data_IF_423819428359
#
_entry.id   IF_423819428359
#
_cell.length_a   1.000
_cell.length_b   1.000
_cell.length_c   1.000
_cell.angle_alpha   90.00
_cell.angle_beta   90.00
_cell.angle_gamma   90.00
#
_symmetry.space_group_name_H-M   'P 1'
#
loop_
_entity.id
_entity.type
_entity.pdbx_description
1 polymer ?
#
# COMPACT_ATOMS: atom_id res chain seq x y z
N UNK A 1 -20.05 22.85 -5.20
CA UNK A 1 -18.62 23.40 -5.04
C UNK A 1 -18.08 21.58 -4.08
N UNK A 2 -17.16 21.21 -4.81
CA UNK A 2 -16.37 20.26 -4.31
C UNK A 2 -15.09 20.01 -3.59
N UNK A 3 -14.54 19.71 -2.60
CA UNK A 3 -13.27 20.18 -2.24
C UNK A 3 -13.04 18.86 -1.62
N UNK A 4 -11.16 18.36 -1.94
CA UNK A 4 -10.58 17.48 -1.78
C UNK A 4 -9.67 17.70 -0.63
N UNK A 5 -9.73 17.06 0.44
CA UNK A 5 -8.41 17.28 1.20
C UNK A 5 -6.98 16.13 1.19
N UNK A 6 -7.37 15.19 0.77
CA UNK A 6 -6.20 14.31 0.57
C UNK A 6 -6.02 14.40 -1.27
N UNK A 7 -4.20 13.80 -1.23
CA UNK A 7 -3.28 14.10 -2.76
C UNK A 7 -4.68 13.09 -3.68
N UNK A 8 -4.38 12.77 -4.82
CA UNK A 8 -4.93 11.95 -5.92
C UNK A 8 -4.45 10.74 -5.87
N UNK A 9 -5.26 9.45 -6.53
CA UNK A 9 -4.17 7.87 -6.49
C UNK A 9 -3.27 8.27 -7.23
N UNK A 10 -3.16 8.50 -8.60
CA UNK A 10 -1.88 8.17 -9.63
C UNK A 10 -0.61 9.14 -9.17
N UNK A 11 -0.78 10.17 -8.05
CA UNK A 11 0.26 10.85 -7.04
C UNK A 11 0.99 9.36 -6.11
N UNK A 12 -0.19 8.70 -5.88
CA UNK A 12 0.59 7.79 -5.14
C UNK A 12 1.56 6.67 -5.51
N UNK A 13 1.19 6.12 -6.40
CA UNK A 13 1.59 5.57 -7.32
C UNK A 13 3.17 6.14 -8.08
N UNK A 14 2.91 6.83 -8.71
CA UNK A 14 4.44 7.38 -8.73
C UNK A 14 5.37 7.81 -7.11
N UNK A 15 4.22 8.06 -6.59
CA UNK A 15 5.35 7.88 -5.37
C UNK A 15 6.02 7.16 -4.81
N UNK A 16 5.34 5.76 -4.93
CA UNK A 16 5.45 4.63 -4.81
C UNK A 16 6.64 4.04 -5.34
N UNK A 17 6.96 4.06 -6.66
CA UNK A 17 8.15 3.82 -7.59
C UNK A 17 8.57 4.81 -7.19
N UNK A 18 8.94 6.26 -7.14
CA UNK A 18 9.98 7.29 -6.62
C UNK A 18 10.78 6.35 -5.43
N UNK A 19 9.54 5.48 -4.40
CA UNK A 19 10.31 4.85 -3.20
C UNK A 19 11.03 3.81 -3.49
N UNK A 20 10.43 3.07 -4.37
CA UNK A 20 10.96 1.50 -4.75
C UNK A 20 12.61 1.92 -5.12
N UNK A 21 12.54 3.11 -6.38
CA UNK A 21 13.83 3.34 -6.71
C UNK A 21 15.18 4.02 -6.03
N UNK A 22 14.41 4.96 -5.28
CA UNK A 22 16.01 5.56 -4.28
C UNK A 22 15.77 5.13 -2.81
N UNK A 23 14.56 4.69 -2.45
CA UNK A 23 15.00 4.28 -0.97
C UNK A 23 15.43 2.97 -0.90
N UNK A 24 14.65 1.72 -1.48
CA UNK A 24 14.74 0.47 -1.71
C UNK A 24 15.70 -0.02 -2.67
N UNK A 25 15.80 1.07 -3.46
CA UNK A 25 17.43 0.45 -4.85
C UNK A 25 16.41 -0.90 -5.34
N UNK A 26 15.49 -0.53 -5.72
CA UNK A 26 14.80 -1.93 -6.36
C UNK A 26 15.16 -1.89 -7.81
N UNK A 27 15.27 -3.00 -8.45
CA UNK A 27 15.66 -3.32 -9.88
C UNK A 27 14.11 -3.92 -10.81
N UNK A 28 13.66 -4.87 -9.72
CA UNK A 28 12.33 -5.49 -10.40
C UNK A 28 11.61 -4.76 -9.07
N UNK A 29 10.14 -5.60 -10.05
CA UNK A 29 8.47 -5.17 -9.04
C UNK A 29 7.97 -6.24 -9.80
N UNK A 30 6.65 -6.88 -9.15
CA UNK A 30 5.93 -7.01 -9.28
C UNK A 30 4.59 -6.10 -9.16
N UNK A 31 3.66 -6.51 -9.51
CA UNK A 31 2.08 -5.68 -9.33
C UNK A 31 0.87 -6.88 -8.63
N UNK A 32 0.34 -6.72 -8.02
CA UNK A 32 -0.63 -7.35 -7.41
C UNK A 32 -2.05 -6.50 -7.58
N UNK A 33 -3.06 -6.21 -8.53
CA UNK A 33 -4.51 -5.51 -8.09
C UNK A 33 -5.67 -6.08 -8.72
N UNK A 34 -6.67 -5.04 -7.93
CA UNK A 34 -7.77 -5.71 -8.29
C UNK A 34 -8.55 -4.62 -9.63
N UNK A 35 -8.96 -5.92 -10.34
CA UNK A 35 -9.59 -5.57 -11.53
C UNK A 35 -11.22 -5.08 -11.68
N UNK A 36 -11.20 -3.97 -12.40
CA UNK A 36 -12.92 -3.04 -12.55
C UNK A 36 -12.72 -2.36 -11.03
N UNK A 37 -11.22 -1.95 -10.48
CA UNK A 37 -11.55 -0.93 -9.32
C UNK A 37 -10.75 0.24 -9.79
N UNK A 38 -11.25 1.31 -10.00
CA UNK A 38 -10.46 2.27 -10.33
C UNK A 38 -9.24 2.84 -9.38
N UNK A 39 -9.56 2.59 -8.22
CA UNK A 39 -8.21 3.28 -7.30
C UNK A 39 -7.34 2.23 -7.54
N UNK A 40 -7.71 0.51 -7.35
CA UNK A 40 -6.34 -0.24 -7.68
C UNK A 40 -6.05 0.25 -8.99
N UNK A 41 -6.62 -0.01 -10.13
CA UNK A 41 -5.69 -0.09 -11.48
C UNK A 41 -5.31 1.25 -11.49
N UNK A 42 -5.46 2.27 -11.34
CA UNK A 42 -4.94 3.63 -11.11
C UNK A 42 -3.75 3.73 -10.67
N UNK A 43 -3.33 3.54 -9.82
CA UNK A 43 -2.50 3.26 -8.60
C UNK A 43 -1.39 2.50 -8.97
N UNK A 44 -1.73 1.49 -10.12
CA UNK A 44 -0.79 0.58 -10.72
C UNK A 44 -0.34 0.95 -12.09
N UNK A 45 -1.34 1.78 -12.90
CA UNK A 45 -0.82 2.06 -13.87
C UNK A 45 0.12 3.36 -13.64
N UNK A 46 -0.09 4.00 -12.90
CA UNK A 46 0.90 5.57 -12.33
C UNK A 46 2.02 4.75 -11.95
N UNK A 47 2.47 3.39 -10.91
CA UNK A 47 3.15 2.98 -10.43
C UNK A 47 3.48 2.06 -11.69
N UNK A 48 3.63 1.67 -12.55
CA UNK A 48 4.04 0.25 -13.62
C UNK A 48 4.84 1.71 -14.75
N UNK A 49 4.63 2.90 -14.99
CA UNK A 49 4.63 3.95 -16.02
C UNK A 49 5.92 4.67 -15.36
N UNK A 50 6.02 4.89 -14.30
CA UNK A 50 6.86 4.77 -13.51
C UNK A 50 8.12 4.88 -12.82
N UNK A 51 7.89 3.38 -12.90
CA UNK A 51 8.78 2.72 -12.87
C UNK A 51 9.90 1.90 -13.69
N UNK A 52 8.82 1.96 -14.73
CA UNK A 52 9.64 2.25 -16.04
C UNK A 52 10.50 2.95 -16.66
N UNK A 53 10.10 4.00 -16.30
CA UNK A 53 10.74 5.45 -16.32
C UNK A 53 11.98 5.52 -15.72
N UNK A 54 12.27 5.01 -14.31
CA UNK A 54 13.29 4.49 -13.33
C UNK A 54 14.22 3.85 -13.60
N UNK A 55 13.96 3.24 -14.59
CA UNK A 55 14.60 1.95 -14.84
C UNK A 55 14.58 0.45 -13.93
N UNK A 56 13.06 0.31 -13.15
CA UNK A 56 12.56 -0.78 -12.68
C UNK A 56 11.85 -2.09 -13.90
N UNK A 57 12.27 -2.76 -13.82
CA UNK A 57 11.63 -4.13 -14.33
C UNK A 57 10.30 -4.03 -14.00
N UNK A 58 8.76 -4.75 -14.84
CA UNK A 58 8.14 -5.03 -13.83
C UNK A 58 7.78 -6.75 -14.33
N UNK A 59 8.36 -7.67 -13.00
CA UNK A 59 8.70 -9.11 -13.68
C UNK A 59 7.37 -9.95 -13.79
N UNK A 60 6.44 -9.36 -13.09
CA UNK A 60 4.87 -10.19 -12.85
C UNK A 60 3.90 -9.33 -12.67
N UNK A 61 3.17 -9.37 -13.06
CA UNK A 61 1.59 -8.82 -13.25
C UNK A 61 0.47 -9.91 -12.42
N UNK A 62 -0.16 -9.63 -11.52
CA UNK A 62 -1.51 -10.73 -11.07
C UNK A 62 -2.49 -9.77 -10.77
N UNK A 63 -3.63 -10.07 -11.14
CA UNK A 63 -4.69 -9.44 -10.73
C UNK A 63 -6.01 -10.51 -10.12
N UNK A 64 -7.21 -10.22 -9.68
CA UNK A 64 -8.03 -10.51 -8.62
C UNK A 64 -9.13 -9.98 -9.19
N UNK A 65 -10.59 -10.66 -9.02
CA UNK A 65 -11.62 -9.59 -9.17
C UNK A 65 -11.89 -9.34 -7.58
N UNK A 66 -13.38 -8.24 -7.60
CA UNK A 66 -13.99 -8.48 -6.72
C UNK A 66 -14.31 -9.71 -5.49
N UNK A 67 -14.38 -9.55 -4.31
CA UNK A 67 -15.00 -11.10 -3.77
C UNK A 67 -13.99 -12.16 -3.87
N UNK A 68 -12.36 -12.19 -4.46
CA UNK A 68 -12.06 -13.18 -4.33
C UNK A 68 -10.89 -13.04 -3.07
N UNK A 69 -10.52 -14.21 -2.24
CA UNK A 69 -9.96 -14.47 -0.74
C UNK A 69 -8.96 -15.25 -0.59
N UNK A 70 -8.72 -16.11 -1.95
CA UNK A 70 -7.44 -16.72 -1.92
C UNK A 70 -6.71 -16.52 -2.90
N UNK A 71 -5.36 -16.11 -3.13
CA UNK A 71 -4.17 -15.58 -3.63
C UNK A 71 -3.61 -16.30 -3.81
N UNK A 72 -3.53 -17.69 -3.19
CA UNK A 72 -2.08 -18.84 -3.56
C UNK A 72 -1.59 -18.49 -4.58
N UNK A 73 -2.43 -19.09 -5.81
CA UNK A 73 -2.01 -18.90 -6.75
C UNK A 73 -0.98 -17.71 -7.55
N UNK A 74 -1.65 -16.84 -7.11
CA UNK A 74 -1.08 -15.35 -8.02
C UNK A 74 0.60 -15.13 -6.95
N UNK A 75 0.14 -15.44 -5.35
CA UNK A 75 1.53 -15.17 -4.84
C UNK A 75 2.42 -16.50 -4.99
N UNK A 76 2.31 -17.43 -5.59
CA UNK A 76 3.22 -18.42 -6.20
C UNK A 76 4.17 -17.78 -7.45
N UNK A 77 3.25 -16.98 -8.09
CA UNK A 77 4.21 -16.76 -9.58
C UNK A 77 4.91 -15.66 -8.81
N UNK A 78 4.17 -14.35 -8.15
CA UNK A 78 5.17 -13.51 -7.65
C UNK A 78 6.49 -14.36 -6.77
N UNK A 79 6.24 -14.99 -5.80
CA UNK A 79 7.41 -15.49 -5.35
C UNK A 79 8.45 -16.30 -6.23
N UNK A 80 7.31 -16.78 -7.43
CA UNK A 80 8.53 -17.57 -8.36
C UNK A 80 9.56 -16.40 -9.55
N UNK A 81 8.91 -15.48 -9.53
CA UNK A 81 9.28 -14.32 -10.29
C UNK A 81 10.69 -13.56 -9.29
N UNK A 82 10.35 -13.66 -8.09
CA UNK A 82 11.51 -13.05 -7.25
C UNK A 82 11.40 -11.60 -7.22
N UNK A 83 11.20 -10.86 -7.23
CA UNK A 83 10.73 -9.52 -7.37
C UNK A 83 11.55 -8.79 -6.35
N UNK A 84 12.32 -7.56 -6.14
CA UNK A 84 12.80 -7.23 -5.42
C UNK A 84 11.78 -6.36 -4.31
N UNK A 85 10.52 -5.64 -5.31
CA UNK A 85 9.12 -5.04 -4.55
C UNK A 85 7.93 -5.88 -4.97
N UNK A 86 6.86 -6.03 -4.08
CA UNK A 86 5.57 -6.10 -4.75
C UNK A 86 4.84 -5.19 -4.48
N UNK A 87 4.31 -4.39 -5.43
CA UNK A 87 3.15 -2.91 -5.17
C UNK A 87 1.88 -3.60 -5.17
N UNK A 88 1.01 -3.55 -4.08
CA UNK A 88 -0.32 -3.98 -4.28
C UNK A 88 -1.31 -3.02 -3.92
N UNK A 89 -1.94 -1.85 -4.82
CA UNK A 89 -2.37 -1.07 -4.71
C UNK A 89 -4.02 -1.54 -4.16
N UNK A 90 -4.27 -2.24 -3.41
CA UNK A 90 -5.16 -2.40 -2.74
C UNK A 90 -6.11 -2.22 -1.17
N UNK A 91 -7.19 -2.82 -0.79
CA UNK A 91 -7.39 -2.44 0.67
C UNK A 91 -6.95 -3.57 1.28
N UNK A 92 -7.11 -3.19 2.74
CA UNK A 92 -5.99 -3.71 4.06
C UNK A 92 -6.69 -5.34 4.12
N UNK A 93 -7.93 -5.96 4.18
CA UNK A 93 -8.21 -7.03 4.13
C UNK A 93 -7.22 -8.01 3.37
N UNK A 94 -7.42 -7.93 1.85
CA UNK A 94 -7.22 -8.60 0.56
C UNK A 94 -5.62 -8.40 0.52
N UNK A 95 -4.89 -6.81 1.35
CA UNK A 95 -3.39 -7.34 1.09
C UNK A 95 -3.41 -7.78 2.46
N UNK A 96 -3.88 -8.01 3.25
CA UNK A 96 -3.23 -9.17 4.65
C UNK A 96 -3.36 -10.00 4.02
N UNK A 97 -4.57 -10.96 3.29
CA UNK A 97 -4.23 -12.08 2.95
C UNK A 97 -3.27 -12.90 2.00
N UNK A 98 -3.05 -11.82 0.96
CA UNK A 98 -1.96 -11.86 -0.24
C UNK A 98 -0.62 -11.72 0.29
N UNK A 99 -0.19 -10.84 1.98
CA UNK A 99 0.65 -10.90 2.11
C UNK A 99 1.05 -12.43 2.79
N UNK A 100 0.31 -12.73 3.77
CA UNK A 100 0.49 -14.09 4.43
C UNK A 100 0.49 -15.35 3.32
N UNK A 101 -0.53 -15.23 1.86
CA UNK A 101 0.36 -15.87 1.31
C UNK A 101 1.47 -15.67 0.43
N UNK A 102 1.90 -14.50 0.16
CA UNK A 102 3.00 -14.74 -0.70
C UNK A 102 4.53 -14.94 0.50
N UNK A 103 4.05 -14.56 1.97
CA UNK A 103 4.98 -15.35 2.74
C UNK A 103 5.11 -16.72 3.05
N UNK A 104 4.14 -17.61 3.15
CA UNK A 104 3.89 -18.88 2.82
C UNK A 104 4.63 -19.66 1.52
N UNK A 105 4.60 -18.58 0.41
CA UNK A 105 4.95 -19.20 -0.56
C UNK A 105 7.14 -18.89 -1.06
N UNK A 106 7.40 -18.64 0.37
CA UNK A 106 8.61 -18.20 0.47
C UNK A 106 9.18 -16.78 -0.35
N UNK A 107 7.65 -15.56 -0.73
CA UNK A 107 8.50 -14.48 -1.47
C UNK A 107 8.70 -13.65 -0.05
N UNK A 108 10.00 -12.76 -0.60
CA UNK A 108 10.49 -11.95 0.67
C UNK A 108 10.76 -10.80 -0.21
N UNK A 109 9.99 -10.62 -0.91
CA UNK A 109 10.06 -8.59 -1.49
C UNK A 109 9.33 -7.59 -0.51
N UNK A 110 9.78 -6.85 -0.79
CA UNK A 110 9.28 -5.66 0.08
C UNK A 110 7.55 -5.61 -0.24
N UNK A 111 6.70 -5.38 0.04
CA UNK A 111 5.33 -5.06 -0.13
C UNK A 111 5.08 -3.67 0.27
N UNK A 112 4.16 -3.45 -0.94
CA UNK A 112 4.36 -1.91 -1.22
C UNK A 112 3.01 -1.52 -1.42
N UNK A 113 2.33 -0.24 -0.72
CA UNK A 113 0.72 -0.35 -0.87
C UNK A 113 0.46 1.09 -1.11
N UNK A 114 -0.82 1.45 -1.51
CA UNK A 114 -1.42 3.12 -1.16
C UNK A 114 -1.83 3.56 0.08
N UNK A 115 -2.57 4.28 0.06
CA UNK A 115 -3.73 4.60 1.65
C UNK A 115 -4.41 3.34 1.82
N UNK A 116 -5.16 2.68 0.98
CA UNK A 116 -5.84 1.21 1.18
C UNK A 116 -4.84 0.34 1.86
N UNK A 117 -3.81 0.37 2.82
CA UNK A 117 -2.96 -0.29 3.87
C UNK A 117 -3.46 0.04 4.86
N UNK A 118 -3.92 1.22 5.29
CA UNK A 118 -3.85 1.84 6.31
C UNK A 118 -4.24 0.83 7.77
N UNK A 119 -5.08 0.02 7.46
CA UNK A 119 -5.51 -0.96 8.81
C UNK A 119 -5.12 -2.54 8.45
N UNK A 120 -3.92 -2.43 7.43
CA UNK A 120 -3.37 -4.00 7.30
C UNK A 120 -3.09 -5.01 8.44
N UNK A 121 -2.36 -4.14 9.47
CA UNK A 121 -2.14 -4.48 10.65
C UNK A 121 -3.13 -5.58 11.41
N UNK A 122 -4.55 -5.25 11.23
CA UNK A 122 -5.49 -6.22 11.56
C UNK A 122 -5.71 -7.98 10.68
N UNK A 123 -5.16 -7.83 9.66
CA UNK A 123 -5.65 -8.80 8.48
C UNK A 123 -4.10 -9.77 8.52
N UNK A 124 -2.75 -9.87 9.31
CA UNK A 124 -1.45 -10.60 8.80
C UNK A 124 -0.94 -10.13 10.17
N UNK A 125 -0.17 -10.97 9.98
CA UNK A 125 0.80 -11.03 11.35
C UNK A 125 1.85 -10.33 11.05
N UNK A 126 2.65 -9.53 12.37
CA UNK A 126 3.73 -8.69 12.53
C UNK A 126 4.90 -9.08 11.03
N UNK A 127 5.23 -10.54 11.48
CA UNK A 127 6.11 -11.11 10.87
C UNK A 127 5.79 -10.88 9.28
N UNK A 128 4.71 -11.08 8.95
CA UNK A 128 4.49 -11.23 8.06
C UNK A 128 4.75 -9.91 7.16
N UNK A 129 4.35 -9.08 8.12
CA UNK A 129 4.15 -7.39 7.39
C UNK A 129 5.68 -6.47 7.53
N UNK A 130 6.41 -7.26 8.38
CA UNK A 130 7.78 -6.84 8.36
C UNK A 130 8.09 -6.11 6.88
N UNK A 131 8.72 -5.02 7.46
CA UNK A 131 9.48 -4.18 5.93
C UNK A 131 8.63 -3.69 4.85
N UNK A 132 7.07 -4.25 5.35
CA UNK A 132 5.83 -3.45 4.31
C UNK A 132 6.13 -2.16 4.52
N UNK A 133 5.73 -1.32 3.50
CA UNK A 133 5.25 0.29 3.46
C UNK A 133 4.51 0.19 2.78
N UNK A 134 3.52 1.62 2.99
CA UNK A 134 2.52 2.31 1.77
C UNK A 134 2.48 4.03 2.11
N UNK A 135 2.00 4.64 1.13
CA UNK A 135 1.63 5.86 1.28
C UNK A 135 0.42 6.23 2.36
N UNK A 136 0.52 7.57 2.78
CA UNK A 136 0.14 8.12 3.90
C UNK A 136 0.03 9.58 3.56
N UNK A 137 -0.94 10.27 4.19
CA UNK A 137 -1.05 11.75 3.67
C UNK A 137 -0.47 12.38 4.92
N UNK A 138 0.28 11.66 6.33
CA UNK A 138 0.53 11.96 7.26
C UNK A 138 1.31 10.48 8.15
N UNK A 139 1.96 10.97 9.15
CA UNK A 139 2.74 10.42 9.98
C UNK A 139 2.59 10.68 10.77
N UNK A 140 1.87 9.26 11.93
CA UNK A 140 1.53 9.94 13.27
C UNK A 140 2.53 9.98 14.00
N UNK A 141 2.39 10.99 15.01
CA UNK A 141 3.26 11.91 16.31
C UNK A 141 3.95 12.56 15.53
N UNK A 142 4.04 13.50 14.18
CA UNK A 142 4.97 14.30 13.27
C UNK A 142 3.85 15.49 14.14
N UNK A 143 4.46 16.41 14.28
CA UNK A 143 4.60 18.16 15.08
C UNK A 143 3.30 18.91 14.40
N UNK A 144 2.58 18.55 13.12
CA UNK A 144 1.79 18.82 12.54
C UNK A 144 0.39 18.12 12.81
N UNK A 145 0.88 17.31 13.37
CA UNK A 145 -0.79 16.55 13.58
C UNK A 145 -0.82 15.86 14.97
N UNK A 146 0.26 16.58 16.03
CA UNK A 146 0.18 15.73 17.49
C UNK A 146 -1.03 16.61 18.40
N UNK A 147 -1.23 17.74 18.22
CA UNK A 147 -2.28 18.30 19.16
C UNK A 147 -3.41 18.04 17.88
N UNK A 148 -3.69 17.95 17.09
CA UNK A 148 -5.13 17.34 16.75
C UNK A 148 -5.36 15.39 17.32
N UNK A 149 -4.31 14.91 17.30
CA UNK A 149 -4.52 13.60 17.97
C UNK A 149 -4.95 13.76 19.30
N UNK A 150 -3.87 14.93 20.28
CA UNK A 150 -3.96 14.67 21.23
C UNK A 150 -5.64 15.61 21.81
N UNK A 151 -5.90 16.34 21.12
CA UNK A 151 -7.21 16.89 21.45
C UNK A 151 -8.09 15.95 20.75
N UNK A 152 -8.30 15.25 20.25
CA UNK A 152 -9.26 14.32 19.43
C UNK A 152 -9.62 13.17 20.82
N UNK A 153 -7.96 12.77 21.21
CA UNK A 153 -8.12 11.06 22.03
C UNK A 153 -8.86 11.78 23.33
N UNK A 154 -8.40 13.30 23.46
CA UNK A 154 -8.62 13.61 25.15
C UNK A 154 -10.38 13.78 24.94
N UNK A 155 -11.22 14.13 23.85
CA UNK A 155 -12.58 14.87 23.96
C UNK A 155 -13.37 13.44 23.86
N UNK A 156 -13.15 12.55 23.53
CA UNK A 156 -13.52 11.24 22.28
C UNK A 156 -13.25 10.15 23.97
N UNK A 157 -12.16 9.91 24.64
CA UNK A 157 -11.68 8.92 25.69
C UNK A 157 -11.47 7.96 24.78
N UNK A 158 -10.78 8.45 23.90
CA UNK A 158 -9.99 7.23 23.23
C UNK A 158 -8.54 6.88 22.99
N UNK A 159 -7.97 5.81 22.42
CA UNK A 159 -6.59 5.69 22.29
C UNK A 159 -5.75 5.83 21.36
N UNK A 160 -6.64 6.28 20.33
CA UNK A 160 -6.15 6.16 18.67
C UNK A 160 -7.33 7.08 17.76
N UNK A 161 -6.73 7.55 17.13
CA UNK A 161 -7.72 8.68 15.91
C UNK A 161 -8.53 8.06 15.09
N UNK A 162 -9.74 7.92 14.63
CA UNK A 162 -10.76 7.31 13.41
C UNK A 162 -9.79 6.50 12.25
N UNK A 163 -8.77 7.45 11.61
CA UNK A 163 -8.15 7.14 10.57
C UNK A 163 -7.38 8.02 10.17
N UNK A 164 -6.29 7.63 9.26
CA UNK A 164 -5.72 8.49 8.48
C UNK A 164 -5.81 9.70 8.13
N UNK A 165 -7.16 10.00 7.77
CA UNK A 165 -7.34 11.23 7.06
C UNK A 165 -7.86 12.00 8.00
N UNK A 166 -8.45 11.75 9.11
CA UNK A 166 -8.84 12.83 10.08
C UNK A 166 -8.22 13.91 9.79
N UNK A 167 -6.83 14.04 10.50
CA UNK A 167 -6.47 15.40 10.51
C UNK A 167 -6.39 16.71 9.24
N UNK A 168 -5.91 15.63 7.91
CA UNK A 168 -6.18 16.26 6.92
C UNK A 168 -7.77 17.12 6.81
N UNK A 169 -8.62 16.28 7.17
CA UNK A 169 -10.27 16.99 7.09
C UNK A 169 -10.20 18.14 8.17
N UNK A 170 -9.39 18.36 9.33
CA UNK A 170 -9.49 18.71 10.46
C UNK A 170 -8.82 20.39 10.11
N UNK A 171 -7.91 20.31 9.23
CA UNK A 171 -7.21 21.83 8.73
C UNK A 171 -8.11 22.02 7.85
#
# INVERSE_FOLDING_TARGET
>A
NVFRACFIDPYQGEKMATYASEKLGAKTAAVFYQTGNDYSEGLMNAFVEKAKALGIEIVDSEAFAEGDKDFKAQMTNIAAAAPDVVFAPIYYAEAGLAITAARAAGCTATFMGGDGFGSVKNYASADDLEGSVYCSGYAPGTDSVKQFEEDYKAAYNVDEIPNMFAPLAYD
#
